data_IF_341976788621
#
_entry.id   IF_341976788621
#
_cell.length_a   1.000
_cell.length_b   1.000
_cell.length_c   1.000
_cell.angle_alpha   90.00
_cell.angle_beta   90.00
_cell.angle_gamma   90.00
#
_symmetry.space_group_name_H-M   'P 1'
#
loop_
_entity.id
_entity.type
_entity.pdbx_description
1 polymer ?
#
# COMPACT_ATOMS: atom_id res chain seq x y z
N UNK A 1 -3.95 -3.91 0.13
CA UNK A 1 -3.51 -4.19 -1.72
C UNK A 1 -3.04 -5.20 -2.06
N UNK A 2 -3.66 -5.40 -3.92
CA UNK A 2 -3.59 -6.47 -4.74
C UNK A 2 -2.93 -6.42 -6.08
N UNK A 3 -2.16 -6.61 -6.57
CA UNK A 3 -1.49 -6.65 -7.30
C UNK A 3 -1.01 -7.86 -8.10
N UNK A 4 -0.79 -8.25 -9.56
CA UNK A 4 -0.33 -9.25 -10.56
C UNK A 4 0.88 -9.12 -11.35
N UNK A 5 1.91 -7.83 -11.26
CA UNK A 5 3.22 -8.07 -11.78
C UNK A 5 3.95 -8.52 -10.46
N UNK A 6 5.18 -8.86 -11.21
CA UNK A 6 6.49 -9.05 -9.98
C UNK A 6 7.02 -8.25 -9.38
N UNK A 7 6.62 -6.54 -9.78
CA UNK A 7 7.09 -5.72 -8.99
C UNK A 7 6.89 -5.08 -8.02
N UNK A 8 7.89 -5.04 -6.87
CA UNK A 8 7.75 -4.72 -5.73
C UNK A 8 7.04 -3.37 -5.60
N UNK A 9 5.31 -3.39 -5.15
CA UNK A 9 4.91 -2.41 -5.04
C UNK A 9 4.45 -2.17 -3.26
N UNK A 10 4.71 -1.26 -2.88
CA UNK A 10 4.32 -1.15 -1.27
C UNK A 10 2.92 -0.26 -1.13
N UNK A 11 2.58 -0.51 -0.01
CA UNK A 11 1.45 0.19 0.68
C UNK A 11 1.51 0.95 1.87
N UNK A 12 1.90 2.42 1.46
CA UNK A 12 2.02 3.59 2.83
C UNK A 12 0.35 3.96 2.94
N UNK A 13 0.62 4.23 4.73
CA UNK A 13 -0.71 4.70 4.88
C UNK A 13 -0.21 5.47 6.02
N UNK A 14 -0.52 6.82 6.04
CA UNK A 14 -0.48 7.86 7.05
C UNK A 14 -1.71 7.73 7.88
N UNK A 15 -1.63 8.23 8.89
CA UNK A 15 -2.70 8.42 10.27
C UNK A 15 -2.56 9.15 10.95
N UNK A 16 -3.59 9.76 11.67
CA UNK A 16 -3.95 10.98 12.13
C UNK A 16 -2.55 11.34 13.28
N UNK A 17 -2.74 12.32 13.16
CA UNK A 17 -0.70 12.83 14.01
C UNK A 17 0.61 12.62 13.05
N UNK A 18 -0.06 12.16 11.55
CA UNK A 18 1.06 12.22 10.05
C UNK A 18 2.31 11.29 10.88
N UNK A 19 1.79 9.91 11.35
CA UNK A 19 3.13 8.69 11.15
C UNK A 19 2.52 8.19 10.44
N UNK A 20 3.51 7.63 9.44
CA UNK A 20 3.46 6.63 8.24
C UNK A 20 3.92 5.12 8.88
N UNK A 21 3.10 4.32 8.36
CA UNK A 21 2.96 3.12 8.27
C UNK A 21 3.65 2.75 7.03
N UNK A 22 4.83 1.70 6.31
CA UNK A 22 5.23 1.38 5.35
C UNK A 22 6.58 0.24 5.52
N UNK A 23 6.77 -0.29 4.65
CA UNK A 23 7.92 -1.28 4.90
C UNK A 23 9.27 -1.13 5.82
N UNK A 24 9.20 0.12 6.00
CA UNK A 24 10.95 0.86 6.59
C UNK A 24 10.27 1.27 8.06
N UNK A 25 9.15 1.19 8.18
CA UNK A 25 8.02 2.08 9.72
C UNK A 25 6.75 0.96 10.20
N UNK A 26 6.95 -0.29 10.16
CA UNK A 26 6.15 -1.45 10.32
C UNK A 26 5.20 -1.29 11.28
N UNK A 27 4.88 -0.69 11.84
CA UNK A 27 4.48 -0.36 13.39
C UNK A 27 4.24 0.80 13.98
N UNK A 28 2.79 1.12 14.19
CA UNK A 28 2.75 2.66 14.76
C UNK A 28 2.25 2.63 16.12
N UNK A 29 3.09 3.99 16.52
CA UNK A 29 2.31 4.50 17.81
C UNK A 29 1.17 4.24 18.57
N UNK A 30 -0.13 3.88 17.19
CA UNK A 30 -1.55 3.91 17.93
C UNK A 30 -1.56 2.09 17.44
N UNK A 31 -0.61 1.46 16.91
CA UNK A 31 -0.76 0.24 16.75
C UNK A 31 -0.96 -0.14 15.55
N UNK A 32 -1.02 0.32 14.66
CA UNK A 32 -0.92 0.31 13.13
C UNK A 32 0.09 -0.70 12.71
N UNK A 33 -0.57 -0.94 11.68
CA UNK A 33 0.74 -2.16 11.57
C UNK A 33 0.83 -2.77 10.14
N UNK A 34 2.00 -2.92 9.97
CA UNK A 34 2.18 -3.74 7.99
C UNK A 34 2.55 -5.47 8.32
N UNK A 35 1.82 -6.06 7.94
CA UNK A 35 2.43 -7.23 7.80
C UNK A 35 2.61 -8.08 7.42
N UNK A 36 2.50 -7.76 5.89
CA UNK A 36 3.45 -8.80 4.47
C UNK A 36 3.89 -7.35 3.63
N UNK A 37 4.80 -7.89 3.04
CA UNK A 37 5.58 -7.14 2.19
C UNK A 37 5.89 -8.06 1.52
N UNK A 38 5.58 -7.98 -0.07
CA UNK A 38 5.75 -8.85 -0.91
C UNK A 38 6.76 -8.18 -1.98
N UNK A 39 7.36 -9.32 -2.86
CA UNK A 39 7.93 -9.15 -4.30
C UNK A 39 9.34 -8.35 -3.90
N UNK A 40 9.62 -8.50 -3.16
CA UNK A 40 11.06 -7.58 -2.36
C UNK A 40 12.27 -8.05 -3.00
N UNK A 41 12.37 -9.71 -3.71
CA UNK A 41 13.02 -10.32 -4.44
C UNK A 41 12.56 -10.67 -5.71
N UNK A 42 12.95 -10.66 -6.89
CA UNK A 42 12.27 -10.78 -8.18
C UNK A 42 11.86 -12.41 -8.33
N UNK A 43 13.11 -13.28 -7.60
CA UNK A 43 13.12 -14.85 -7.82
C UNK A 43 12.45 -15.56 -6.83
N UNK A 44 11.83 -14.77 -5.73
CA UNK A 44 10.47 -15.21 -4.66
C UNK A 44 9.30 -14.30 -5.21
N UNK A 45 9.23 -13.34 -5.83
CA UNK A 45 8.37 -12.44 -6.48
C UNK A 45 6.76 -13.46 -6.62
N UNK A 46 5.52 -13.15 -6.50
CA UNK A 46 4.67 -13.93 -7.18
C UNK A 46 3.77 -12.70 -7.97
N UNK A 47 2.67 -13.20 -8.98
CA UNK A 47 1.63 -13.04 -9.20
C UNK A 47 0.68 -13.08 -8.51
N UNK A 48 0.16 -12.90 -7.31
CA UNK A 48 -1.03 -12.80 -6.91
C UNK A 48 -0.79 -12.35 -5.14
N UNK A 49 0.23 -11.42 -5.46
CA UNK A 49 0.83 -10.64 -4.40
C UNK A 49 -0.02 -10.06 -3.61
N UNK A 50 -0.25 -9.66 -2.49
CA UNK A 50 -0.96 -8.76 -1.49
C UNK A 50 -0.12 -7.84 -0.30
N UNK A 51 -0.65 -6.43 0.22
CA UNK A 51 -0.39 -6.12 1.42
C UNK A 51 -0.90 -5.92 2.15
N UNK A 52 -1.29 -5.75 3.49
CA UNK A 52 -2.10 -4.53 4.31
C UNK A 52 -1.23 -4.07 5.63
N UNK A 53 -1.97 -2.43 5.59
CA UNK A 53 -1.91 -1.87 6.60
C UNK A 53 -3.19 -2.05 7.41
N UNK A 54 -3.27 -2.62 8.79
CA UNK A 54 -4.85 -2.80 9.68
C UNK A 54 -3.97 -2.29 11.20
N UNK A 55 -5.04 -2.06 11.69
CA UNK A 55 -5.11 -1.51 13.19
C UNK A 55 -6.06 -2.77 14.23
N UNK A 56 -5.92 -3.31 15.47
CA UNK A 56 -6.78 -4.52 16.11
C UNK A 56 -8.09 -3.59 16.32
N UNK A 57 -9.24 -4.18 16.25
CA UNK A 57 -10.54 -4.06 16.06
C UNK A 57 -11.00 -2.91 16.89
N UNK A 58 -11.34 -1.44 16.50
CA UNK A 58 -11.42 -0.66 17.58
C UNK A 58 -10.91 0.28 17.81
N UNK A 59 -9.22 -0.61 18.10
CA UNK A 59 -8.11 0.87 17.69
C UNK A 59 -8.03 1.58 16.82
N UNK A 60 -7.87 1.65 15.72
CA UNK A 60 -7.68 2.91 15.06
C UNK A 60 -8.36 4.27 15.63
N UNK A 61 -7.27 4.91 15.21
CA UNK A 61 -7.17 7.03 15.67
C UNK A 61 -8.71 7.11 15.08
N UNK A 62 -9.04 7.97 15.77
CA UNK A 62 -10.43 8.81 15.34
C UNK A 62 -9.32 10.14 14.32
N UNK A 63 -9.75 10.73 12.95
CA UNK A 63 -8.71 11.58 12.09
C UNK A 63 -8.93 11.17 11.05
N UNK A 64 -7.93 11.72 9.93
CA UNK A 64 -7.55 11.74 9.01
C UNK A 64 -6.62 10.53 8.74
N UNK A 65 -6.77 9.65 7.44
CA UNK A 65 -6.08 9.03 7.25
C UNK A 65 -5.78 9.04 5.71
N UNK A 66 -4.26 8.96 5.07
CA UNK A 66 -4.36 9.04 3.54
C UNK A 66 -3.74 7.92 3.04
N UNK A 67 -4.09 6.71 2.27
CA UNK A 67 -3.29 5.78 1.63
C UNK A 67 -2.84 6.01 0.51
N UNK A 68 -1.69 5.21 0.42
CA UNK A 68 -0.87 5.82 -0.55
C UNK A 68 -0.32 4.35 -1.35
N UNK A 69 0.12 4.10 -2.90
CA UNK A 69 0.97 2.63 -3.11
C UNK A 69 2.05 3.61 -3.81
N UNK A 70 3.12 3.11 -3.36
CA UNK A 70 4.39 3.46 -4.10
C UNK A 70 5.32 2.22 -4.88
N UNK A 71 5.40 2.67 -5.99
CA UNK A 71 6.43 1.37 -6.80
C UNK A 71 7.51 1.48 -6.75
N UNK A 72 8.22 0.81 -5.75
CA UNK A 72 9.59 0.83 -4.76
C UNK A 72 10.49 -0.26 -5.84
N UNK A 73 10.12 -1.20 -6.72
CA UNK A 73 10.73 -1.75 -7.50
C UNK A 73 10.47 -2.76 -8.44
N UNK A 74 11.10 -1.98 -9.71
CA UNK A 74 10.28 -2.85 -10.91
C UNK A 74 10.84 -4.07 -11.32
N UNK A 75 12.13 -4.57 -10.99
CA UNK A 75 12.48 -5.79 -11.44
C UNK A 75 13.23 -5.91 -12.70
N UNK A 76 12.74 -4.96 -14.06
CA UNK A 76 13.15 -4.99 -14.62
C UNK A 76 13.43 -6.32 -15.89
N UNK A 77 12.17 -7.24 -15.21
CA UNK A 77 11.89 -8.33 -16.23
C UNK A 77 10.63 -8.29 -16.93
N UNK A 78 10.03 -9.45 -17.65
CA UNK A 78 9.47 -9.37 -18.71
C UNK A 78 8.04 -9.46 -18.16
N UNK A 79 7.58 -9.79 -17.21
CA UNK A 79 6.62 -10.09 -16.47
C UNK A 79 6.56 -8.79 -15.14
N UNK A 80 6.99 -7.63 -14.88
CA UNK A 80 7.37 -6.45 -14.58
C UNK A 80 6.86 -5.54 -15.45
N UNK A 81 5.38 -4.65 -15.11
CA UNK A 81 4.67 -3.64 -15.60
C UNK A 81 4.66 -2.74 -15.53
N UNK A 82 4.77 -1.30 -16.41
CA UNK A 82 5.24 -0.17 -15.95
C UNK A 82 4.31 0.85 -16.89
N UNK A 83 3.34 1.33 -16.67
CA UNK A 83 3.37 1.44 -15.32
C UNK A 83 2.45 0.03 -14.55
N UNK A 84 2.47 0.21 -13.01
CA UNK A 84 2.23 -1.46 -12.10
C UNK A 84 0.36 -1.02 -12.07
N UNK A 85 -0.55 -1.84 -12.11
CA UNK A 85 -1.69 -1.86 -11.93
C UNK A 85 -1.76 -2.18 -10.50
N UNK A 86 -2.62 -1.95 -9.71
CA UNK A 86 -2.97 -2.45 -8.13
C UNK A 86 -4.49 -1.97 -7.82
N UNK A 87 -4.73 -3.07 -7.22
CA UNK A 87 -5.71 -2.66 -6.28
C UNK A 87 -5.89 -2.44 -4.89
N UNK A 88 -6.88 -1.89 -4.30
CA UNK A 88 -6.70 -0.94 -3.35
C UNK A 88 -7.83 -1.09 -2.42
N UNK A 89 -8.17 -2.04 -1.29
CA UNK A 89 -9.33 -2.43 -0.62
C UNK A 89 -9.06 -1.67 0.87
N UNK A 90 -9.89 -0.75 0.85
CA UNK A 90 -9.99 0.39 2.41
C UNK A 90 -10.96 -0.52 3.27
N UNK A 91 -11.09 -0.42 4.63
CA UNK A 91 -12.50 -1.03 5.51
C UNK A 91 -12.34 0.06 6.53
N UNK A 92 -13.23 0.94 6.23
CA UNK A 92 -13.76 1.94 7.47
C UNK A 92 -15.36 1.44 8.16
N UNK A 93 -14.85 1.05 8.98
CA UNK A 93 -16.17 0.66 9.82
C UNK A 93 -16.77 -0.39 9.50
N UNK A 94 -15.90 -1.27 8.85
CA UNK A 94 -16.80 -2.53 8.23
C UNK A 94 -17.59 -2.54 6.82
N UNK A 95 -17.37 -1.17 6.27
CA UNK A 95 -17.77 -1.01 5.26
C UNK A 95 -16.47 -0.95 3.94
N UNK A 96 -16.25 -1.95 3.16
CA UNK A 96 -15.06 -1.94 2.25
C UNK A 96 -15.61 -1.09 1.22
N UNK A 97 -14.88 0.06 0.70
CA UNK A 97 -14.46 0.39 -0.21
C UNK A 97 -13.22 0.04 -1.44
N UNK A 98 -13.09 -0.10 -2.83
CA UNK A 98 -12.13 -0.93 -3.74
C UNK A 98 -11.87 0.34 -4.57
N UNK A 99 -10.25 0.59 -4.77
CA UNK A 99 -9.97 1.40 -5.93
C UNK A 99 -8.92 0.87 -6.74
N UNK A 100 -8.81 1.14 -7.73
CA UNK A 100 -8.07 0.70 -8.31
C UNK A 100 -7.54 1.60 -9.37
N UNK A 101 -5.92 1.48 -9.38
CA UNK A 101 -5.11 2.46 -9.77
C UNK A 101 -3.76 1.96 -11.37
N UNK A 102 -3.02 2.63 -11.46
CA UNK A 102 -1.87 2.35 -12.04
C UNK A 102 -0.97 3.37 -10.90
N UNK A 103 0.50 2.95 -10.70
CA UNK A 103 1.65 3.48 -10.06
C UNK A 103 2.99 3.47 -11.36
N UNK A 104 3.49 4.15 -12.04
CA UNK A 104 5.49 4.10 -12.88
C UNK A 104 6.05 3.93 -11.85
N UNK A 105 6.79 3.45 -12.65
CA UNK A 105 8.35 3.34 -12.56
C UNK A 105 9.44 4.31 -12.51
N UNK A 106 9.26 4.31 -14.29
CA UNK A 106 10.45 5.65 -14.90
C UNK A 106 9.91 6.89 -14.46
N UNK A 107 8.90 7.30 -13.94
CA UNK A 107 8.83 8.90 -13.79
C UNK A 107 9.12 9.17 -12.32
N UNK A 108 10.15 9.44 -11.65
CA UNK A 108 10.75 9.48 -10.17
C UNK A 108 9.54 10.59 -9.67
N UNK A 109 8.54 11.33 -10.39
CA UNK A 109 8.03 12.30 -9.60
C UNK A 109 6.51 11.57 -9.48
N UNK A 110 6.19 10.43 -9.53
CA UNK A 110 4.81 10.14 -9.94
C UNK A 110 5.32 8.43 -9.50
N UNK A 111 6.29 8.17 -8.94
CA UNK A 111 6.58 6.49 -8.03
C UNK A 111 5.37 6.30 -6.85
N UNK A 112 4.51 7.52 -6.85
CA UNK A 112 3.70 7.18 -5.18
C UNK A 112 2.80 8.20 -5.42
N UNK A 113 1.57 7.41 -5.42
CA UNK A 113 0.28 7.87 -6.05
C UNK A 113 -0.54 8.01 -4.59
N UNK A 114 -1.76 8.94 -4.34
CA UNK A 114 -2.67 9.40 -3.48
C UNK A 114 -4.00 8.28 -3.83
N UNK A 115 -4.44 7.16 -3.10
CA UNK A 115 -4.93 6.42 -3.38
C UNK A 115 -6.44 6.96 -3.21
N UNK A 116 -6.62 6.96 -1.63
CA UNK A 116 -7.50 7.80 -0.84
C UNK A 116 -7.15 8.52 0.32
N UNK A 117 -8.15 9.63 0.78
CA UNK A 117 -7.88 10.00 1.82
C UNK A 117 -9.34 10.35 2.42
N UNK A 118 -9.45 9.90 3.70
CA UNK A 118 -10.87 10.04 4.87
C UNK A 118 -10.36 9.87 6.21
N UNK A 119 -11.67 10.51 6.44
CA UNK A 119 -11.76 10.50 8.05
C UNK A 119 -12.30 9.48 8.76
N UNK A 120 -12.20 8.95 9.89
CA UNK A 120 -12.67 8.27 10.55
C UNK A 120 -12.80 8.93 11.79
N UNK A 121 -14.70 9.04 12.10
CA UNK A 121 -15.43 9.60 13.08
C UNK A 121 -15.69 9.56 14.17
#
# INVERSE_FOLDING_TARGET
>A
MFWTSKNDLDLEVVEPGDEKIFWGHRQSRTGGRLDLDMNVFYDKAAKNAVENIFWPKGKAPIGRYKVYVHHFNNHGKADCEDPARFTVRVLIRGTPRWFHGEVPFKDAQRRRVLVHEFDVR
#
